data_IF_646413637133
#
_entry.id   IF_646413637133
#
_cell.length_a   1.000
_cell.length_b   1.000
_cell.length_c   1.000
_cell.angle_alpha   90.00
_cell.angle_beta   90.00
_cell.angle_gamma   90.00
#
_symmetry.space_group_name_H-M   'P 1'
#
loop_
_entity.id
_entity.type
_entity.pdbx_description
1 polymer ?
#
# COMPACT_ATOMS: atom_id res chain seq x y z
N UNK A 1 -25.99 1.55 -24.46
CA UNK A 1 -24.61 0.83 -24.30
C UNK A 1 -23.75 0.69 -23.35
N UNK A 2 -23.57 -0.18 -22.85
CA UNK A 2 -22.58 -0.35 -21.77
C UNK A 2 -20.86 -0.34 -22.11
N UNK A 3 -20.66 0.12 -21.75
CA UNK A 3 -18.71 0.36 -21.46
C UNK A 3 -18.52 -1.07 -20.46
N UNK A 4 -17.44 -1.41 -21.69
CA UNK A 4 -16.82 -2.70 -20.75
C UNK A 4 -15.72 -2.27 -19.89
N UNK A 5 -16.04 -2.46 -18.85
CA UNK A 5 -15.82 -2.22 -17.29
C UNK A 5 -14.82 -3.57 -17.08
N UNK A 6 -14.48 -4.23 -18.15
CA UNK A 6 -13.32 -5.56 -17.32
C UNK A 6 -13.20 -6.53 -16.57
N UNK A 7 -14.57 -6.00 -15.68
CA UNK A 7 -15.23 -6.82 -14.80
C UNK A 7 -15.65 -7.95 -14.98
N UNK A 8 -14.68 -9.15 -14.92
CA UNK A 8 -15.62 -10.53 -15.14
C UNK A 8 -16.24 -11.23 -14.01
N UNK A 9 -17.66 -12.18 -14.46
CA UNK A 9 -18.38 -12.70 -13.25
C UNK A 9 -17.43 -13.46 -12.51
N UNK A 10 -16.87 -14.25 -13.06
CA UNK A 10 -15.99 -15.02 -12.52
C UNK A 10 -15.39 -14.18 -11.32
N UNK A 11 -14.49 -13.05 -11.04
CA UNK A 11 -14.57 -12.27 -9.79
C UNK A 11 -14.90 -11.98 -9.21
N UNK A 12 -16.40 -11.54 -9.55
CA UNK A 12 -17.52 -11.37 -8.96
C UNK A 12 -17.81 -12.36 -7.93
N UNK A 13 -17.81 -13.63 -8.87
CA UNK A 13 -18.91 -14.26 -7.82
C UNK A 13 -17.56 -14.68 -6.46
N UNK A 14 -15.92 -15.01 -6.86
CA UNK A 14 -15.48 -15.47 -5.91
C UNK A 14 -15.32 -14.53 -4.84
N UNK A 15 -15.48 -13.35 -4.93
CA UNK A 15 -15.23 -12.04 -4.24
C UNK A 15 -16.47 -12.33 -3.37
N UNK A 16 -17.95 -12.04 -3.95
CA UNK A 16 -18.98 -11.91 -2.77
C UNK A 16 -19.34 -13.39 -1.89
N UNK A 17 -18.34 -14.70 -2.80
CA UNK A 17 -19.00 -15.91 -1.95
C UNK A 17 -17.58 -15.92 -0.46
N UNK A 18 -16.28 -15.51 -1.31
CA UNK A 18 -15.18 -15.79 -0.53
C UNK A 18 -15.22 -14.42 0.91
N UNK A 19 -15.50 -13.15 0.23
CA UNK A 19 -16.00 -12.21 1.42
C UNK A 19 -17.06 -11.23 1.95
N UNK A 20 -17.95 -11.61 1.20
CA UNK A 20 -19.09 -11.19 1.19
C UNK A 20 -19.92 -11.52 2.23
N UNK A 21 -20.59 -10.86 3.50
CA UNK A 21 -20.98 -10.60 4.53
C UNK A 21 -22.71 -10.30 4.45
N UNK A 22 -23.25 -10.31 5.08
CA UNK A 22 -25.22 -9.97 5.20
C UNK A 22 -24.66 -8.24 5.74
N UNK A 23 -24.39 -8.36 6.53
CA UNK A 23 -23.74 -6.65 6.95
C UNK A 23 -22.61 -6.00 5.95
N UNK A 24 -22.83 -6.46 4.97
CA UNK A 24 -21.30 -6.22 4.40
C UNK A 24 -20.02 -6.12 5.00
N UNK A 25 -19.07 -6.69 3.95
CA UNK A 25 -17.66 -6.91 4.85
C UNK A 25 -16.52 -5.82 4.56
N UNK A 26 -16.13 -4.83 5.07
CA UNK A 26 -15.43 -3.66 4.96
C UNK A 26 -14.35 -3.75 3.97
N UNK A 27 -13.58 -3.20 3.04
CA UNK A 27 -12.21 -3.25 2.92
C UNK A 27 -11.52 -1.73 2.21
N UNK A 28 -10.61 -1.68 3.17
CA UNK A 28 -10.53 0.00 3.01
C UNK A 28 -9.40 -0.13 2.48
N UNK A 29 -8.80 0.86 0.96
CA UNK A 29 -7.85 1.14 0.53
C UNK A 29 -7.52 2.30 0.96
N UNK A 30 -6.86 2.29 2.10
CA UNK A 30 -6.01 3.81 2.82
C UNK A 30 -5.43 5.07 1.87
N UNK A 31 -4.57 4.46 0.85
CA UNK A 31 -3.85 4.94 -0.06
C UNK A 31 -4.44 5.70 -1.31
N UNK A 32 -5.44 5.26 -0.94
CA UNK A 32 -6.54 5.93 -2.17
C UNK A 32 -7.93 6.72 -1.77
N UNK A 33 -7.71 6.31 -0.47
CA UNK A 33 -9.21 6.77 0.31
C UNK A 33 -10.53 6.52 -0.18
N UNK A 34 -10.52 5.10 -0.62
CA UNK A 34 -11.68 3.72 -1.12
C UNK A 34 -12.01 3.01 -0.20
N UNK A 35 -13.37 3.12 0.03
CA UNK A 35 -13.99 1.78 0.53
C UNK A 35 -14.92 0.82 -0.10
N UNK A 36 -14.61 -0.57 0.09
CA UNK A 36 -15.11 -1.59 -0.89
C UNK A 36 -15.86 -2.17 -0.09
N UNK A 37 -17.44 -2.24 -0.11
CA UNK A 37 -18.28 -2.64 0.94
C UNK A 37 -19.02 -4.54 -0.28
N UNK A 38 -18.20 -5.84 0.08
CA UNK A 38 -18.65 -6.80 -0.31
C UNK A 38 -19.95 -7.13 0.34
N UNK A 39 -20.80 -7.34 -0.33
CA UNK A 39 -22.36 -8.01 0.38
C UNK A 39 -22.33 -9.66 -0.90
N UNK A 40 -22.84 -10.50 -0.35
CA UNK A 40 -22.82 -11.85 -1.09
C UNK A 40 -23.45 -11.99 -2.74
N UNK A 41 -24.82 -10.94 -3.07
CA UNK A 41 -24.96 -10.57 -4.14
C UNK A 41 -24.83 -8.79 -4.89
N UNK A 42 -24.11 -7.93 -4.02
CA UNK A 42 -23.32 -7.06 -4.47
C UNK A 42 -21.97 -6.21 -3.77
N UNK A 43 -21.63 -5.82 -4.68
CA UNK A 43 -20.28 -4.79 -4.60
C UNK A 43 -20.38 -3.44 -4.30
N UNK A 44 -20.32 -2.55 -3.37
CA UNK A 44 -20.14 -1.02 -3.58
C UNK A 44 -18.64 -1.13 -2.75
N UNK A 45 -18.34 0.46 -4.33
CA UNK A 45 -16.46 1.28 -4.32
C UNK A 45 -17.38 2.43 -4.20
N UNK A 46 -16.79 2.91 -2.72
CA UNK A 46 -17.00 4.15 -2.36
C UNK A 46 -16.14 4.83 -2.26
N UNK A 47 -15.27 5.96 -3.26
CA UNK A 47 -14.15 6.79 -3.56
C UNK A 47 -14.44 8.37 -3.12
N UNK A 48 -13.29 8.73 -2.61
CA UNK A 48 -13.51 10.38 -2.28
C UNK A 48 -13.22 10.97 -3.61
N UNK A 49 -13.14 10.56 -4.55
CA UNK A 49 -12.82 11.09 -6.15
C UNK A 49 -13.48 12.11 -6.11
N UNK A 50 -13.33 13.30 -6.61
CA UNK A 50 -13.75 14.60 -7.13
C UNK A 50 -15.06 14.77 -6.89
N UNK A 51 -16.22 13.60 -6.70
CA UNK A 51 -17.81 14.01 -5.97
C UNK A 51 -18.51 12.76 -5.18
N UNK A 52 -17.59 12.28 -4.65
CA UNK A 52 -17.57 11.18 -3.65
C UNK A 52 -18.67 10.49 -4.43
N UNK A 53 -18.31 9.43 -5.49
CA UNK A 53 -18.82 8.80 -5.99
C UNK A 53 -19.01 6.93 -5.43
N UNK A 54 -20.15 7.04 -5.41
CA UNK A 54 -20.69 5.62 -5.49
C UNK A 54 -20.90 4.88 -6.42
N UNK A 55 -20.44 3.61 -6.36
CA UNK A 55 -20.79 2.78 -7.69
C UNK A 55 -21.40 0.95 -6.92
N UNK A 56 -22.12 0.82 -7.43
CA UNK A 56 -23.10 -0.64 -6.82
C UNK A 56 -23.22 -1.23 -7.66
N UNK A 57 -22.42 -2.73 -7.39
CA UNK A 57 -21.96 -3.46 -8.67
C UNK A 57 -22.57 -4.86 -8.67
N UNK A 58 -23.41 -5.58 -9.21
CA UNK A 58 -24.40 -6.55 -9.23
C UNK A 58 -24.02 -7.64 -10.57
N UNK A 59 -24.52 -8.78 -10.97
CA UNK A 59 -24.87 -9.39 -11.76
C UNK A 59 -26.29 -9.40 -12.28
N UNK A 60 -26.84 -9.58 -12.76
CA UNK A 60 -28.14 -9.93 -13.71
C UNK A 60 -27.81 -10.67 -14.85
N UNK A 61 -27.70 -12.08 -14.57
CA UNK A 61 -27.18 -13.50 -15.17
C UNK A 61 -26.11 -13.44 -15.58
N UNK A 62 -25.43 -13.04 -16.98
CA UNK A 62 -24.32 -12.75 -17.04
C UNK A 62 -23.65 -10.99 -17.23
N UNK A 63 -24.72 -9.98 -17.50
CA UNK A 63 -24.54 -8.80 -17.65
C UNK A 63 -24.41 -7.87 -16.12
N UNK A 64 -23.40 -7.34 -15.97
CA UNK A 64 -22.68 -6.66 -15.05
C UNK A 64 -23.60 -5.03 -14.78
N UNK A 65 -24.18 -4.93 -13.99
CA UNK A 65 -25.32 -3.95 -13.57
C UNK A 65 -24.14 -3.15 -12.52
N UNK A 66 -24.17 -1.47 -12.86
CA UNK A 66 -23.58 -0.96 -12.39
C UNK A 66 -24.47 0.33 -11.80
N UNK A 67 -24.86 0.97 -10.82
CA UNK A 67 -25.58 2.27 -10.68
C UNK A 67 -24.52 2.75 -9.82
N UNK A 68 -24.39 4.14 -10.22
CA UNK A 68 -23.63 4.94 -9.55
C UNK A 68 -24.19 6.30 -9.14
N UNK A 69 -24.07 6.63 -7.91
CA UNK A 69 -24.58 7.58 -7.19
C UNK A 69 -23.38 8.58 -6.88
N UNK A 70 -23.60 10.20 -6.56
CA UNK A 70 -23.19 10.90 -5.90
C UNK A 70 -23.60 11.88 -4.86
N UNK A 71 -22.66 12.85 -4.47
CA UNK A 71 -23.30 13.87 -3.67
C UNK A 71 -23.53 15.06 -4.65
N UNK A 72 -25.09 15.81 -4.23
CA UNK A 72 -25.68 16.52 -5.09
C UNK A 72 -24.93 17.97 -4.96
N UNK A 73 -24.28 18.13 -3.88
CA UNK A 73 -23.30 18.49 -3.45
C UNK A 73 -22.35 18.60 -2.55
N UNK A 74 -20.85 18.73 -2.46
CA UNK A 74 -20.22 17.83 -2.01
C UNK A 74 -19.57 18.57 -0.66
N UNK A 75 -19.82 20.17 -1.09
CA UNK A 75 -19.45 20.95 -0.34
C UNK A 75 -20.66 21.26 0.88
N UNK A 76 -21.59 20.67 0.84
CA UNK A 76 -22.02 21.04 1.74
C UNK A 76 -22.38 19.87 3.02
N UNK A 77 -20.67 18.84 2.85
CA UNK A 77 -20.52 18.11 4.10
C UNK A 77 -22.03 17.18 4.50
N UNK A 78 -21.92 17.28 5.80
CA UNK A 78 -23.53 16.85 6.47
C UNK A 78 -24.60 16.91 6.12
N UNK A 79 -24.88 17.95 4.91
CA UNK A 79 -25.95 18.25 4.54
C UNK A 79 -26.15 17.75 2.86
N UNK A 80 -25.25 17.41 2.69
CA UNK A 80 -25.45 16.79 1.13
C UNK A 80 -26.28 15.27 1.10
N UNK A 81 -26.28 15.29 -0.42
CA UNK A 81 -27.27 14.25 -0.27
C UNK A 81 -27.50 13.33 -1.65
N UNK A 82 -26.97 11.81 -1.36
CA UNK A 82 -26.99 11.20 -2.32
C UNK A 82 -27.97 10.91 -3.33
N UNK A 83 -27.52 11.49 -4.68
CA UNK A 83 -28.64 11.70 -6.29
C UNK A 83 -28.02 10.30 -7.08
N UNK A 84 -28.86 9.66 -7.41
CA UNK A 84 -28.45 8.91 -8.65
C UNK A 84 -27.98 9.39 -10.05
N UNK A 85 -26.93 9.04 -10.56
CA UNK A 85 -26.05 9.72 -11.60
C UNK A 85 -25.87 8.87 -12.61
N UNK A 86 -25.53 9.32 -13.70
CA UNK A 86 -25.25 8.77 -14.99
C UNK A 86 -23.43 8.18 -15.01
N UNK A 87 -23.46 7.22 -15.38
CA UNK A 87 -22.22 6.29 -15.63
C UNK A 87 -21.45 6.94 -16.57
N UNK A 88 -20.00 7.86 -16.83
CA UNK A 88 -19.40 8.69 -17.75
C UNK A 88 -17.93 7.64 -18.16
N UNK A 89 -17.75 7.52 -19.12
CA UNK A 89 -15.89 6.92 -19.36
C UNK A 89 -15.59 7.08 -18.42
N UNK A 90 -14.72 8.46 -18.00
CA UNK A 90 -13.97 8.05 -16.80
C UNK A 90 -14.31 7.80 -15.27
N UNK A 91 -15.77 7.66 -15.07
CA UNK A 91 -16.41 6.94 -14.39
C UNK A 91 -16.17 5.46 -14.30
N UNK A 92 -16.10 4.84 -15.25
CA UNK A 92 -15.32 3.26 -16.19
C UNK A 92 -14.42 3.00 -15.83
N UNK A 93 -13.45 3.64 -15.97
CA UNK A 93 -11.93 3.73 -15.67
C UNK A 93 -11.11 3.93 -14.57
N UNK A 94 -12.22 4.58 -13.89
CA UNK A 94 -12.08 4.84 -12.54
C UNK A 94 -12.58 3.55 -11.81
N UNK A 95 -13.93 2.98 -12.05
CA UNK A 95 -14.13 2.03 -10.99
C UNK A 95 -13.56 0.69 -11.51
N UNK A 96 -12.77 0.54 -13.01
CA UNK A 96 -12.27 -0.72 -13.58
C UNK A 96 -10.78 -0.90 -12.76
N UNK A 97 -9.83 0.55 -12.10
CA UNK A 97 -8.59 0.63 -11.45
C UNK A 97 -8.85 -0.03 -9.93
N UNK A 98 -10.04 0.61 -9.26
CA UNK A 98 -10.64 0.08 -7.81
C UNK A 98 -10.84 -1.34 -7.77
N UNK A 99 -11.43 -1.94 -9.16
CA UNK A 99 -11.99 -2.89 -9.14
C UNK A 99 -10.81 -4.12 -9.01
N UNK A 100 -9.94 -3.61 -9.95
CA UNK A 100 -8.73 -4.87 -10.25
C UNK A 100 -7.70 -4.98 -8.89
N UNK A 101 -7.55 -3.40 -8.32
CA UNK A 101 -6.52 -3.28 -7.30
C UNK A 101 -7.47 -4.27 -6.61
N UNK A 102 -8.17 -3.84 -5.56
CA UNK A 102 -9.27 -4.62 -4.70
C UNK A 102 -8.75 -5.92 -4.98
N UNK A 103 -9.14 -6.84 -6.35
CA UNK A 103 -9.55 -8.08 -6.27
C UNK A 103 -7.75 -8.78 -6.53
N UNK A 104 -6.97 -7.88 -7.08
CA UNK A 104 -5.18 -8.25 -6.87
C UNK A 104 -4.65 -8.44 -5.39
N UNK A 105 -5.26 -7.22 -4.31
CA UNK A 105 -4.87 -7.25 -3.17
C UNK A 105 -5.86 -8.61 -2.24
N UNK A 106 -6.76 -9.26 -2.73
CA UNK A 106 -7.57 -10.01 -1.90
C UNK A 106 -7.27 -11.47 -2.13
N UNK A 107 -6.90 -11.45 -3.36
CA UNK A 107 -6.62 -12.52 -4.30
C UNK A 107 -5.33 -13.33 -3.62
N UNK A 108 -3.98 -11.56 -3.08
CA UNK A 108 -2.67 -12.19 -2.54
C UNK A 108 -2.81 -12.26 -1.12
N UNK A 109 -3.62 -11.62 -0.38
CA UNK A 109 -4.23 -12.18 0.61
C UNK A 109 -5.05 -13.66 1.06
N UNK A 110 -5.33 -13.94 0.28
CA UNK A 110 -6.07 -15.36 0.34
C UNK A 110 -4.91 -16.32 -0.50
N UNK A 111 -4.15 -16.56 -1.26
CA UNK A 111 -2.67 -17.04 -1.93
C UNK A 111 -1.78 -17.12 -0.39
N UNK A 112 -1.56 -15.60 0.15
CA UNK A 112 -0.88 -15.97 1.50
C UNK A 112 -1.44 -16.74 2.38
N UNK A 113 -2.68 -16.31 3.00
CA UNK A 113 -3.28 -17.50 4.25
C UNK A 113 -3.38 -18.85 3.25
N UNK A 114 -3.36 -19.22 2.67
CA UNK A 114 -3.32 -20.64 2.19
C UNK A 114 -1.92 -21.16 2.33
N UNK A 115 -0.82 -20.50 2.36
CA UNK A 115 0.80 -20.96 2.72
C UNK A 115 0.61 -21.20 3.81
N UNK A 116 0.45 -20.97 5.12
CA UNK A 116 -0.09 -21.22 6.45
C UNK A 116 1.42 -20.72 6.89
N UNK A 117 2.20 -20.71 6.34
CA UNK A 117 3.60 -19.86 7.58
C UNK A 117 4.49 -19.30 6.18
N UNK A 118 4.44 -18.17 6.61
CA UNK A 118 5.45 -17.28 5.66
C UNK A 118 6.93 -17.23 6.16
N UNK A 119 7.55 -17.90 7.04
CA UNK A 119 8.98 -18.24 7.20
C UNK A 119 10.17 -18.12 5.89
N UNK A 120 9.49 -18.91 4.81
CA UNK A 120 9.99 -19.16 3.82
C UNK A 120 10.69 -18.07 3.24
N UNK A 121 9.03 -17.28 2.63
CA UNK A 121 9.41 -15.92 2.43
C UNK A 121 10.04 -14.71 2.98
N UNK A 122 9.99 -14.51 3.99
CA UNK A 122 10.62 -13.60 5.07
C UNK A 122 12.05 -14.06 5.14
N UNK A 123 12.38 -15.34 5.13
CA UNK A 123 13.96 -15.30 5.20
C UNK A 123 14.62 -15.45 3.19
N UNK A 124 13.77 -15.41 2.18
CA UNK A 124 13.60 -14.57 1.01
C UNK A 124 14.26 -13.03 1.19
N UNK A 125 12.91 -12.45 1.56
CA UNK A 125 13.01 -11.31 1.70
C UNK A 125 14.04 -10.71 2.69
N UNK A 126 14.58 -11.35 3.76
CA UNK A 126 16.05 -10.83 4.38
C UNK A 126 17.17 -10.88 3.16
N UNK A 127 17.49 -12.04 2.47
CA UNK A 127 18.52 -12.05 1.68
C UNK A 127 18.61 -10.62 1.02
N UNK A 128 17.13 -10.28 0.38
CA UNK A 128 17.14 -9.10 -0.30
C UNK A 128 17.60 -7.75 0.22
N UNK A 129 17.32 -7.90 1.60
CA UNK A 129 17.54 -6.37 2.39
C UNK A 129 18.41 -5.97 2.90
N UNK A 130 19.13 -7.37 3.77
CA UNK A 130 20.20 -7.16 4.59
C UNK A 130 21.71 -7.89 4.35
N UNK A 131 22.76 -7.34 4.36
CA UNK A 131 24.11 -8.01 4.16
C UNK A 131 23.85 -9.71 4.37
N UNK A 132 25.16 -9.99 4.11
CA UNK A 132 24.61 -11.83 3.51
C UNK A 132 24.79 -12.38 5.16
N UNK A 133 25.97 -11.88 6.22
CA UNK A 133 26.17 -12.28 7.66
C UNK A 133 24.34 -11.76 8.22
N UNK A 134 24.37 -10.85 8.40
CA UNK A 134 22.90 -10.02 8.82
C UNK A 134 21.59 -10.62 8.25
N UNK A 135 21.73 -11.27 7.18
CA UNK A 135 20.52 -11.92 6.58
C UNK A 135 20.89 -13.46 7.48
N UNK A 136 21.66 -13.99 7.13
CA UNK A 136 21.80 -15.10 8.15
C UNK A 136 21.44 -15.04 9.62
N UNK A 137 21.93 -14.16 10.29
CA UNK A 137 21.49 -14.16 11.62
C UNK A 137 19.96 -13.92 12.12
N UNK A 138 19.71 -13.35 11.15
CA UNK A 138 18.01 -12.51 11.24
C UNK A 138 17.15 -14.12 10.79
N UNK A 139 17.78 -14.67 9.83
CA UNK A 139 17.12 -16.14 9.33
C UNK A 139 17.03 -17.13 10.05
N UNK A 140 18.23 -17.10 10.81
CA UNK A 140 18.42 -18.32 12.10
C UNK A 140 17.43 -17.76 13.63
N UNK A 141 16.96 -16.75 13.72
CA UNK A 141 16.21 -15.89 14.65
C UNK A 141 15.06 -15.82 13.98
N UNK A 142 14.57 -15.99 13.01
CA UNK A 142 12.98 -16.96 12.68
C UNK A 142 12.17 -17.35 13.16
N UNK A 143 10.78 -17.64 13.77
CA UNK A 143 10.55 -18.87 14.44
C UNK A 143 10.46 -19.82 13.16
N UNK A 144 10.31 -21.12 13.68
CA UNK A 144 10.11 -22.10 12.71
C UNK A 144 8.68 -21.89 12.16
N UNK A 145 7.86 -21.48 12.53
CA UNK A 145 6.37 -21.35 12.39
C UNK A 145 5.87 -19.43 12.07
N UNK A 146 6.05 -18.79 10.93
CA UNK A 146 5.73 -17.54 11.16
C UNK A 146 4.27 -17.94 11.40
N UNK A 147 3.11 -17.45 11.35
CA UNK A 147 1.74 -16.95 10.76
C UNK A 147 2.00 -16.23 9.40
N UNK A 148 0.78 -17.17 8.97
CA UNK A 148 0.78 -16.09 6.88
C UNK A 148 -0.13 -14.95 7.30
N UNK A 149 -0.09 -14.15 8.33
CA UNK A 149 -0.93 -12.95 8.70
C UNK A 149 0.43 -12.35 8.29
N UNK A 150 -0.69 -10.83 7.66
CA UNK A 150 0.53 -9.45 7.60
C UNK A 150 1.09 -8.65 8.69
N UNK A 151 0.01 -8.70 9.90
CA UNK A 151 0.62 -8.46 10.94
C UNK A 151 1.63 -9.06 11.92
N UNK A 152 1.35 -10.35 11.96
CA UNK A 152 2.92 -11.38 12.72
C UNK A 152 3.84 -11.04 11.86
N UNK A 153 3.77 -11.03 10.32
CA UNK A 153 4.79 -10.96 9.10
C UNK A 153 5.55 -9.96 9.49
N UNK A 154 4.79 -8.46 9.58
CA UNK A 154 5.44 -7.16 10.07
C UNK A 154 6.25 -6.99 10.97
N UNK A 155 5.38 -7.33 12.60
CA UNK A 155 6.08 -7.88 13.46
C UNK A 155 7.45 -8.39 13.50
N UNK A 156 7.78 -9.80 12.92
CA UNK A 156 8.93 -10.34 12.81
C UNK A 156 9.76 -9.18 11.57
N UNK A 157 9.43 -8.83 10.66
CA UNK A 157 10.45 -7.77 9.52
C UNK A 157 10.53 -6.69 11.06
N UNK A 158 9.61 -6.26 11.32
CA UNK A 158 9.63 -4.99 12.17
C UNK A 158 11.34 -5.06 13.32
N UNK A 159 11.45 -6.46 13.69
CA UNK A 159 12.06 -7.08 14.95
C UNK A 159 13.69 -6.79 14.28
N UNK A 160 13.54 -7.54 13.01
CA UNK A 160 14.94 -7.78 12.53
C UNK A 160 15.46 -6.07 11.92
N UNK A 161 14.29 -5.47 11.53
CA UNK A 161 15.11 -3.97 11.09
C UNK A 161 15.49 -3.18 11.90
N UNK A 162 14.74 -3.06 13.64
CA UNK A 162 14.93 -2.45 14.38
C UNK A 162 16.53 -3.46 14.88
N UNK A 163 16.78 -4.79 14.79
CA UNK A 163 18.03 -5.12 15.27
C UNK A 163 19.19 -4.87 14.31
N UNK A 164 18.80 -4.49 13.43
CA UNK A 164 20.17 -4.17 12.12
C UNK A 164 20.01 -2.79 12.20
N UNK A 165 19.48 -1.48 13.10
CA UNK A 165 19.51 -0.53 12.98
C UNK A 165 19.26 0.22 11.62
N UNK A 166 18.23 -0.65 10.92
CA UNK A 166 17.55 -0.22 9.47
C UNK A 166 16.13 0.16 9.28
N UNK A 167 15.69 0.47 10.96
CA UNK A 167 14.36 1.07 11.10
C UNK A 167 14.16 2.66 11.72
N UNK A 168 13.28 3.43 11.53
CA UNK A 168 12.70 4.37 12.00
C UNK A 168 11.33 4.75 12.45
N UNK A 169 10.78 5.71 12.91
CA UNK A 169 9.41 5.89 12.75
C UNK A 169 8.96 7.11 13.09
N UNK A 170 8.32 7.45 12.55
CA UNK A 170 7.71 9.50 12.79
C UNK A 170 7.07 9.86 11.36
N UNK A 171 6.38 10.76 12.07
CA UNK A 171 5.16 11.01 11.16
C UNK A 171 5.57 11.82 9.68
N UNK A 172 4.71 11.34 8.87
CA UNK A 172 5.44 12.17 7.21
C UNK A 172 5.67 13.51 7.35
N UNK A 173 5.27 14.55 8.23
CA UNK A 173 5.17 16.13 8.57
C UNK A 173 6.61 16.18 8.95
N UNK A 174 6.93 15.63 10.25
CA UNK A 174 8.20 15.50 10.50
C UNK A 174 9.60 15.32 10.10
N UNK A 175 9.07 14.51 9.15
CA UNK A 175 10.33 14.50 7.85
C UNK A 175 11.23 14.96 7.39
N UNK A 176 11.28 16.18 7.31
CA UNK A 176 11.82 17.51 6.96
C UNK A 176 12.77 17.77 8.09
N UNK A 177 12.63 17.68 9.26
CA UNK A 177 13.42 18.51 10.59
C UNK A 177 13.76 16.92 10.88
N UNK A 178 12.70 16.73 12.23
CA UNK A 178 13.18 15.47 12.70
C UNK A 178 13.36 13.83 11.96
N UNK A 179 12.81 13.38 11.37
CA UNK A 179 12.79 12.93 10.12
C UNK A 179 14.02 12.60 9.82
N UNK A 180 14.85 13.45 9.76
CA UNK A 180 15.98 13.69 8.24
C UNK A 180 17.07 13.46 9.79
N UNK A 181 16.99 13.39 10.61
CA UNK A 181 18.01 13.40 11.87
C UNK A 181 17.88 11.51 12.05
N UNK A 182 16.23 11.04 12.01
CA UNK A 182 16.31 9.81 12.26
C UNK A 182 16.71 8.85 10.95
N UNK A 183 16.68 9.51 9.47
CA UNK A 183 17.04 8.79 8.71
C UNK A 183 18.74 8.82 8.63
N UNK A 184 19.08 9.40 8.74
CA UNK A 184 20.81 9.83 9.34
C UNK A 184 21.16 8.78 9.78
N UNK A 185 20.54 7.92 10.92
CA UNK A 185 21.24 7.64 11.92
C UNK A 185 20.67 5.95 11.82
N UNK A 186 19.81 5.44 10.42
CA UNK A 186 19.79 4.05 9.89
C UNK A 186 21.22 3.72 8.95
N UNK A 187 21.57 2.62 9.86
CA UNK A 187 22.94 1.93 9.55
C UNK A 187 23.00 1.68 7.89
N UNK A 188 22.72 1.53 7.01
CA UNK A 188 23.11 1.42 5.49
C UNK A 188 23.76 2.57 5.60
N UNK A 189 22.88 4.06 5.69
CA UNK A 189 23.42 5.00 5.14
C UNK A 189 24.58 5.78 5.91
N UNK A 190 24.38 5.30 7.17
CA UNK A 190 26.13 5.29 7.87
C UNK A 190 26.95 4.50 7.14
N UNK A 191 26.55 3.17 7.29
CA UNK A 191 27.36 2.52 6.68
C UNK A 191 28.39 2.89 5.14
N UNK A 192 27.44 3.04 4.38
CA UNK A 192 27.60 4.11 3.14
C UNK A 192 28.48 5.07 3.29
N UNK A 193 28.43 5.80 4.88
CA UNK A 193 28.99 7.22 4.75
C UNK A 193 28.52 8.63 4.12
N UNK A 194 26.65 8.01 3.83
CA UNK A 194 25.73 9.00 3.08
C UNK A 194 25.13 9.72 4.23
N UNK A 195 25.11 11.16 3.41
CA UNK A 195 24.30 11.82 4.78
C UNK A 195 22.99 12.81 3.57
N UNK A 196 21.71 12.74 4.41
CA UNK A 196 20.77 13.40 3.91
C UNK A 196 20.73 14.19 4.38
N UNK A 197 20.56 15.47 3.14
CA UNK A 197 20.13 17.10 3.40
C UNK A 197 18.88 17.22 3.66
N UNK A 198 17.90 17.98 4.76
CA UNK A 198 16.58 18.49 4.87
C UNK A 198 16.32 19.70 3.61
N UNK A 199 15.33 19.20 2.75
CA UNK A 199 15.00 20.12 2.31
C UNK A 199 14.93 22.09 2.43
N UNK A 200 15.50 22.55 1.70
CA UNK A 200 15.17 24.18 1.82
C UNK A 200 13.74 24.76 1.93
N UNK A 201 13.52 25.92 2.76
CA UNK A 201 12.09 26.31 2.37
C UNK A 201 11.35 26.46 1.21
N UNK A 202 12.34 26.66 0.63
CA UNK A 202 11.72 26.58 -1.03
C UNK A 202 11.34 25.22 -1.73
N UNK A 203 12.50 24.20 -1.41
CA UNK A 203 11.80 22.68 -1.95
C UNK A 203 10.58 22.49 -1.24
N UNK A 204 10.45 22.72 0.00
CA UNK A 204 10.06 21.86 0.66
C UNK A 204 8.08 22.70 0.59
N UNK A 205 8.18 23.87 0.54
CA UNK A 205 7.23 24.74 -0.02
C UNK A 205 6.65 24.01 -1.68
N UNK A 206 7.63 23.22 -2.41
CA UNK A 206 7.27 22.67 -3.34
C UNK A 206 6.74 21.54 -3.83
N UNK A 207 7.36 20.75 -2.74
CA UNK A 207 6.91 19.22 -1.70
C UNK A 207 5.75 19.76 -1.62
N UNK A 208 5.22 20.14 -0.59
CA UNK A 208 3.61 20.77 -0.10
C UNK A 208 3.11 21.03 -1.41
N UNK A 209 3.02 21.29 -2.20
CA UNK A 209 2.45 21.87 -3.39
C UNK A 209 2.25 21.01 -4.11
N UNK A 210 2.81 19.46 -3.95
CA UNK A 210 2.64 18.73 -5.18
C UNK A 210 1.26 17.87 -4.90
N UNK A 211 1.05 17.20 -5.84
CA UNK A 211 -0.59 16.64 -6.14
C UNK A 211 -0.29 15.19 -5.30
N UNK A 212 0.96 14.58 -4.55
CA UNK A 212 1.75 13.33 -3.68
C UNK A 212 2.31 13.94 -3.14
N UNK A 213 2.45 14.37 -1.77
CA UNK A 213 3.26 15.08 -0.71
C UNK A 213 4.33 13.55 -0.47
N UNK A 214 3.87 12.80 -0.06
CA UNK A 214 4.67 11.68 0.58
C UNK A 214 5.73 10.99 -0.64
N UNK A 215 5.09 11.21 -1.86
CA UNK A 215 5.91 10.46 -2.92
C UNK A 215 6.91 11.87 -3.43
N UNK A 216 6.87 13.02 -3.20
CA UNK A 216 7.41 14.18 -3.55
C UNK A 216 8.87 13.73 -2.69
N UNK A 217 7.76 14.04 -1.01
CA UNK A 217 9.24 14.23 -0.61
C UNK A 217 10.43 13.16 -0.08
N UNK A 218 9.96 11.44 -0.35
CA UNK A 218 10.62 10.72 -0.36
C UNK A 218 11.34 10.69 -1.64
N UNK A 219 11.30 11.47 -2.97
CA UNK A 219 11.44 11.45 -3.96
C UNK A 219 13.05 12.36 -3.96
N UNK A 220 13.03 13.50 -2.97
CA UNK A 220 13.79 14.20 -2.57
C UNK A 220 15.10 13.98 -1.41
N UNK A 221 14.88 12.70 -0.84
CA UNK A 221 15.72 11.80 -0.21
C UNK A 221 16.19 11.04 -1.17
N UNK A 222 15.19 10.08 -2.12
CA UNK A 222 15.97 9.45 -2.74
C UNK A 222 17.47 9.80 -3.78
N UNK A 223 16.35 10.78 -4.51
CA UNK A 223 17.71 11.42 -4.89
C UNK A 223 18.91 11.81 -5.03
N UNK A 224 18.94 11.64 -3.54
CA UNK A 224 20.79 11.87 -2.60
C UNK A 224 21.28 10.40 -2.67
N UNK A 225 20.32 9.50 -2.62
CA UNK A 225 21.12 8.47 -2.57
C UNK A 225 21.07 7.15 -3.37
N UNK A 226 20.95 7.79 -4.83
CA UNK A 226 21.39 7.52 -6.03
C UNK A 226 22.65 7.11 -6.09
N UNK A 227 23.54 8.14 -5.92
CA UNK A 227 25.40 7.21 -5.89
C UNK A 227 25.62 6.61 -4.88
N UNK A 228 24.83 5.96 -4.02
CA UNK A 228 25.12 5.19 -2.80
C UNK A 228 24.43 3.74 -3.08
N UNK A 229 23.12 3.41 -4.27
CA UNK A 229 22.98 2.54 -4.55
C UNK A 229 22.02 2.35 -3.55
N UNK A 230 21.39 2.95 -2.77
CA UNK A 230 20.50 3.02 -1.76
C UNK A 230 19.23 3.72 -1.76
N UNK A 231 18.05 3.16 -1.29
CA UNK A 231 16.44 3.93 -1.23
C UNK A 231 15.81 3.67 0.03
N UNK A 232 15.46 4.63 0.42
CA UNK A 232 14.59 5.12 1.58
C UNK A 232 13.09 4.17 0.91
N UNK A 233 12.31 3.77 1.87
CA UNK A 233 11.22 3.20 1.89
C UNK A 233 10.32 3.68 2.93
N UNK A 234 8.76 3.62 2.45
CA UNK A 234 8.28 3.96 3.94
C UNK A 234 7.63 2.32 3.58
N UNK A 235 7.34 1.51 5.36
CA UNK A 235 7.77 -0.31 4.68
C UNK A 235 6.08 -0.02 6.03
N UNK A 236 5.28 -1.16 6.12
CA UNK A 236 4.15 -1.53 7.02
C UNK A 236 3.01 -2.50 6.37
N UNK A 237 2.07 -2.55 7.65
CA UNK A 237 0.93 -3.07 7.25
C UNK A 237 0.16 -2.86 6.19
N UNK A 238 0.32 -1.29 6.56
CA UNK A 238 -0.78 -0.39 5.73
C UNK A 238 0.41 1.63 5.73
N UNK A 239 -0.14 2.09 4.90
CA UNK A 239 -0.15 3.51 5.19
C UNK A 239 -0.90 4.47 5.96
N UNK A 240 0.33 5.17 7.11
CA UNK A 240 -0.41 5.81 8.02
C UNK A 240 0.37 7.22 8.05
N UNK A 241 -0.63 8.28 8.68
CA UNK A 241 0.72 9.43 9.11
C UNK A 241 1.95 9.61 10.09
N UNK A 242 1.99 8.16 10.58
CA UNK A 242 2.69 7.64 11.25
C UNK A 242 3.37 6.41 11.03
N UNK A 243 4.74 7.08 10.07
CA UNK A 243 5.26 5.52 9.56
C UNK A 243 6.52 5.21 9.78
N UNK A 244 6.83 4.05 9.36
CA UNK A 244 7.83 3.03 9.56
C UNK A 244 8.75 3.03 8.11
N UNK A 245 10.12 3.86 8.12
CA UNK A 245 10.82 3.86 7.35
C UNK A 245 12.47 2.83 7.21
N UNK A 246 12.63 2.59 6.41
CA UNK A 246 13.98 1.86 6.29
C UNK A 246 14.76 2.30 5.14
N UNK A 247 15.70 1.94 5.11
CA UNK A 247 16.92 1.59 3.92
C UNK A 247 17.34 0.83 3.13
N UNK A 248 16.92 0.08 1.51
CA UNK A 248 17.27 -0.39 0.77
C UNK A 248 18.24 -1.01 0.09
N UNK A 249 19.09 -2.02 0.09
CA UNK A 249 20.18 -1.90 -1.54
C UNK A 249 19.23 -1.83 -2.42
N UNK A 250 19.79 -1.18 -3.98
CA UNK A 250 19.18 -1.25 -5.27
C UNK A 250 20.08 -2.18 -6.06
N UNK A 251 21.35 -2.56 -5.75
CA UNK A 251 22.74 -3.80 -6.08
C UNK A 251 22.14 -4.79 -6.45
N UNK A 252 22.37 -5.30 -7.91
CA UNK A 252 21.95 -6.57 -8.24
C UNK A 252 20.44 -6.89 -8.51
N UNK A 253 19.70 -5.93 -8.47
CA UNK A 253 17.53 -6.29 -8.09
C UNK A 253 17.51 -6.28 -7.21
N UNK A 254 18.29 -6.46 -5.83
CA UNK A 254 17.95 -6.46 -4.70
C UNK A 254 16.46 -5.29 -3.84
N UNK A 255 16.40 -4.52 -4.65
CA UNK A 255 15.08 -3.40 -4.23
C UNK A 255 14.38 -4.41 -5.00
N UNK A 256 14.17 -4.63 -6.66
CA UNK A 256 13.23 -5.40 -7.00
C UNK A 256 12.70 -6.34 -6.85
N UNK A 257 13.62 -7.07 -6.28
CA UNK A 257 12.60 -8.65 -5.87
C UNK A 257 12.57 -8.16 -4.20
N UNK A 258 12.84 -7.30 -3.26
CA UNK A 258 12.13 -7.11 -2.02
C UNK A 258 10.69 -6.57 -2.30
N UNK A 259 10.59 -5.93 -3.13
CA UNK A 259 9.26 -5.29 -3.39
C UNK A 259 8.40 -6.30 -3.93
N UNK A 260 8.34 -6.82 -4.87
CA UNK A 260 7.52 -8.28 -5.26
C UNK A 260 8.03 -9.52 -3.63
N UNK A 261 8.70 -9.17 -3.28
CA UNK A 261 8.10 -10.27 -1.59
C UNK A 261 7.45 -9.40 -0.71
N UNK A 262 7.96 -8.44 -0.61
CA UNK A 262 6.66 -7.33 0.70
C UNK A 262 5.38 -7.67 -0.05
N UNK A 263 5.13 -7.83 -1.67
CA UNK A 263 3.47 -7.83 -1.89
C UNK A 263 3.66 -9.23 -1.65
N UNK A 264 3.87 -10.28 -2.26
CA UNK A 264 3.87 -11.38 -1.91
C UNK A 264 3.03 -11.63 -0.31
N UNK A 265 4.18 -11.38 0.50
CA UNK A 265 3.49 -10.62 2.23
C UNK A 265 2.73 -9.90 2.41
N UNK A 266 1.62 -9.41 1.53
CA UNK A 266 0.93 -8.23 1.84
C UNK A 266 1.34 -7.01 2.69
N UNK A 267 2.64 -6.24 2.31
CA UNK A 267 2.96 -5.40 3.23
C UNK A 267 3.20 -4.87 2.20
N UNK A 268 2.57 -3.41 2.37
CA UNK A 268 3.05 -2.15 1.93
C UNK A 268 4.00 -1.59 1.78
N UNK A 269 4.74 -0.96 0.40
CA UNK A 269 5.95 -0.57 0.68
C UNK A 269 5.93 0.84 -0.20
N UNK A 270 6.16 2.02 -0.25
CA UNK A 270 6.16 2.96 -0.76
C UNK A 270 7.52 4.07 -0.86
N UNK A 271 8.00 4.38 -2.02
CA UNK A 271 9.10 4.73 -2.26
C UNK A 271 9.10 5.93 -3.32
#
# INVERSE_FOLDING_TARGET
MMMPTGISQADFNWLTTTFGQPGGNSHIDTEEDVIHEIFPDKVVIGTRFLNCATYELSFEGEELIVKKSRLDNYKLEETAVMITDDLLAEDVEELTLRWNAMVRELKMFDKLKAQGNARELLSQLYLDIFEEDEAEEQINNLPDNVPANVIAIWEELQVALQQTGNLTDFEWRTLSDEGVFALNELSPLVSAGATLEAPTPEEYEAIQSAEDFAKALLDHFNEQLEAFDLKIVAIGPALDEYQSFACFPMQDFRLANALLKMEELCLVCFF
#
